data_IF_082007276985
#
_entry.id   IF_082007276985
#
_cell.length_a   1.000
_cell.length_b   1.000
_cell.length_c   1.000
_cell.angle_alpha   90.00
_cell.angle_beta   90.00
_cell.angle_gamma   90.00
#
_symmetry.space_group_name_H-M   'P 1'
#
loop_
_entity.id
_entity.type
_entity.pdbx_description
1 polymer ?
#
# COMPACT_ATOMS: atom_id res chain seq x y z
N UNK A 1 -2.47 52.14 9.74
CA UNK A 1 -2.64 50.27 9.70
C UNK A 1 -2.14 49.66 8.65
N UNK A 2 -1.35 48.49 9.38
CA UNK A 2 -0.58 47.94 8.80
C UNK A 2 -0.09 47.22 10.24
N UNK A 3 -0.74 46.19 10.42
CA UNK A 3 0.15 44.96 11.48
C UNK A 3 -0.18 43.41 10.73
N UNK A 4 0.22 43.08 10.06
CA UNK A 4 0.28 41.85 9.69
C UNK A 4 2.04 41.21 8.69
N UNK A 5 2.70 41.44 9.25
CA UNK A 5 4.01 40.41 9.50
C UNK A 5 4.28 39.65 10.36
N UNK A 6 3.20 38.61 11.07
CA UNK A 6 3.78 37.07 11.72
C UNK A 6 4.43 35.84 10.62
N UNK A 7 5.36 36.00 11.33
CA UNK A 7 6.11 34.71 11.20
C UNK A 7 5.73 33.51 10.80
N UNK A 8 5.86 33.13 9.54
CA UNK A 8 5.42 31.67 9.00
C UNK A 8 6.33 30.37 9.65
N UNK A 9 5.97 30.43 11.06
CA UNK A 9 6.93 29.18 11.67
C UNK A 9 6.53 28.13 10.63
N UNK A 10 7.55 27.19 9.86
CA UNK A 10 7.29 25.85 8.92
C UNK A 10 7.28 25.05 9.88
N UNK A 11 5.89 23.82 9.87
CA UNK A 11 6.00 23.11 10.45
C UNK A 11 6.37 22.19 10.30
N UNK A 12 6.69 21.45 11.78
CA UNK A 12 7.68 20.19 11.54
C UNK A 12 7.86 18.89 11.20
N UNK A 13 6.73 18.78 10.14
CA UNK A 13 6.91 17.89 9.24
C UNK A 13 7.50 18.44 7.73
N UNK A 14 8.05 19.28 7.80
CA UNK A 14 8.42 19.86 6.41
C UNK A 14 10.14 20.06 6.11
N UNK A 15 10.30 19.45 4.73
CA UNK A 15 11.26 18.82 4.33
C UNK A 15 12.68 19.70 4.49
N UNK A 16 12.15 20.95 4.30
CA UNK A 16 13.31 22.23 4.60
C UNK A 16 13.07 22.85 6.06
N UNK A 17 12.78 21.98 7.21
CA UNK A 17 12.66 22.11 8.30
C UNK A 17 13.78 22.39 8.97
N UNK A 18 14.82 23.54 9.39
CA UNK A 18 15.91 23.75 10.06
C UNK A 18 16.30 23.05 11.35
N UNK A 19 15.52 22.66 11.98
CA UNK A 19 15.49 22.36 13.01
C UNK A 19 15.67 20.64 13.46
N UNK A 20 17.09 20.83 13.35
CA UNK A 20 17.88 19.38 14.03
C UNK A 20 17.07 18.32 14.75
N UNK A 21 17.01 17.07 13.95
CA UNK A 21 16.51 16.41 14.85
C UNK A 21 16.94 15.87 15.90
N UNK A 22 16.92 16.49 16.87
CA UNK A 22 17.09 15.78 18.49
C UNK A 22 16.45 14.19 18.84
N UNK A 23 17.88 13.56 18.89
CA UNK A 23 17.73 12.39 19.84
C UNK A 23 17.44 11.79 20.70
N UNK A 24 16.13 10.94 21.19
CA UNK A 24 15.92 10.24 22.44
C UNK A 24 16.96 10.56 23.45
N UNK A 25 16.62 11.48 24.60
CA UNK A 25 17.63 10.96 25.77
C UNK A 25 17.02 10.01 26.81
N UNK A 26 17.56 9.06 26.78
CA UNK A 26 17.31 8.26 28.01
C UNK A 26 17.25 8.30 29.45
N UNK A 27 16.46 8.71 30.21
CA UNK A 27 16.40 8.41 31.66
C UNK A 27 14.95 8.57 32.68
N UNK A 28 14.50 7.60 32.79
CA UNK A 28 13.94 6.81 34.09
C UNK A 28 13.13 7.71 35.17
N UNK A 29 12.34 7.37 35.97
CA UNK A 29 10.91 7.29 36.34
C UNK A 29 10.63 7.87 37.69
N UNK A 30 9.15 8.07 37.63
CA UNK A 30 8.13 7.75 39.17
C UNK A 30 6.82 7.50 38.96
N UNK A 31 6.60 6.21 39.61
CA UNK A 31 5.63 5.53 39.64
C UNK A 31 4.35 6.70 40.32
N UNK A 32 3.37 6.52 40.38
CA UNK A 32 2.04 5.73 40.22
C UNK A 32 0.66 6.21 40.64
N UNK A 33 -0.93 5.52 40.02
CA UNK A 33 -1.16 4.76 39.20
C UNK A 33 -2.60 4.93 38.77
N UNK A 34 -2.90 4.80 37.25
CA UNK A 34 -4.38 4.64 36.88
C UNK A 34 -4.17 3.85 35.96
N UNK A 35 -5.29 2.51 35.68
CA UNK A 35 -5.19 1.60 35.11
C UNK A 35 -5.01 1.81 33.46
N UNK A 36 -3.99 1.79 32.96
CA UNK A 36 -3.87 1.38 31.35
C UNK A 36 -4.36 -0.15 31.33
N UNK A 37 -5.33 -0.53 30.63
CA UNK A 37 -5.90 -1.88 29.97
C UNK A 37 -4.02 -2.52 29.47
N UNK A 38 -3.92 -3.86 29.74
CA UNK A 38 -2.97 -4.54 28.92
C UNK A 38 -3.30 -4.62 27.48
N UNK A 39 -3.08 -3.01 26.83
CA UNK A 39 -2.95 -3.34 25.27
C UNK A 39 -1.91 -4.34 24.67
N UNK A 40 -2.45 -4.96 24.72
CA UNK A 40 -1.06 -6.29 23.91
C UNK A 40 -0.68 -5.47 22.49
N UNK A 41 0.77 -5.60 22.91
CA UNK A 41 1.42 -5.07 21.96
C UNK A 41 1.56 -6.02 21.08
N UNK A 42 0.50 -5.46 20.04
CA UNK A 42 0.43 -6.00 18.76
C UNK A 42 1.08 -5.45 17.63
N UNK A 43 2.12 -6.20 17.33
CA UNK A 43 3.15 -5.58 16.10
C UNK A 43 2.26 -4.92 15.23
N UNK A 44 3.00 -3.58 14.76
CA UNK A 44 2.24 -3.11 13.86
C UNK A 44 2.58 -3.85 12.31
N UNK A 45 1.55 -3.84 11.62
CA UNK A 45 2.43 -4.07 10.01
C UNK A 45 2.49 -3.16 9.48
N UNK A 46 1.55 -2.19 9.34
CA UNK A 46 1.43 -0.78 8.62
C UNK A 46 0.79 0.32 8.92
N UNK A 47 1.51 1.86 8.73
CA UNK A 47 0.92 2.67 8.98
C UNK A 47 0.90 3.66 8.29
N UNK A 48 -0.76 4.29 7.80
CA UNK A 48 -0.32 5.43 6.56
C UNK A 48 -1.43 6.60 7.13
N UNK A 49 -0.97 7.62 6.70
CA UNK A 49 -2.26 8.48 6.70
C UNK A 49 -3.22 8.19 5.79
N UNK A 50 -4.41 8.55 6.47
CA UNK A 50 -5.59 8.58 5.31
C UNK A 50 -6.62 9.48 5.30
N UNK A 51 -7.35 9.77 4.04
CA UNK A 51 -8.90 10.39 4.00
C UNK A 51 -9.67 9.46 4.43
N UNK A 52 -10.72 9.64 5.45
CA UNK A 52 -11.55 8.55 5.93
C UNK A 52 -12.75 9.10 5.24
N UNK A 53 -14.01 8.74 4.60
CA UNK A 53 -15.33 9.09 4.74
C UNK A 53 -16.13 7.87 4.84
N UNK A 54 -17.53 8.23 5.73
CA UNK A 54 -18.31 7.81 6.02
C UNK A 54 -18.82 7.06 5.15
N UNK A 55 -19.82 6.16 4.59
CA UNK A 55 -20.70 5.92 3.87
C UNK A 55 -21.75 6.48 4.39
N UNK A 56 -22.26 7.23 5.60
CA UNK A 56 -23.19 7.67 5.98
C UNK A 56 -23.40 9.40 5.87
N UNK A 57 -21.77 10.00 5.77
CA UNK A 57 -21.62 11.51 6.14
C UNK A 57 -20.66 11.50 4.75
N UNK A 58 -21.19 12.61 4.25
CA UNK A 58 -20.31 13.14 2.92
C UNK A 58 -19.06 13.99 3.38
N UNK A 59 -18.47 13.70 4.88
CA UNK A 59 -17.86 14.36 5.34
C UNK A 59 -16.03 13.78 4.65
N UNK A 60 -15.43 14.31 4.63
CA UNK A 60 -14.12 13.59 4.21
C UNK A 60 -13.32 14.05 5.46
N UNK A 61 -12.52 13.37 6.73
CA UNK A 61 -11.86 13.40 7.69
C UNK A 61 -10.22 12.81 7.18
N UNK A 62 -9.25 13.63 7.78
CA UNK A 62 -8.17 12.98 7.67
C UNK A 62 -8.01 12.36 9.08
N UNK A 63 -7.32 11.59 9.55
CA UNK A 63 -7.05 10.35 9.91
C UNK A 63 -5.70 9.11 9.57
N UNK A 64 -6.05 8.10 9.94
CA UNK A 64 -4.72 7.56 10.25
C UNK A 64 -5.66 6.03 10.44
N UNK A 65 -5.29 4.99 9.24
CA UNK A 65 -5.24 3.37 8.91
C UNK A 65 -3.04 2.89 9.51
N UNK A 66 -4.17 1.73 10.47
CA UNK A 66 -2.79 1.03 11.13
C UNK A 66 -3.40 -0.53 10.80
N UNK A 67 -2.62 -1.17 10.16
CA UNK A 67 -2.65 -2.55 10.06
C UNK A 67 -1.79 -3.36 11.19
N UNK A 68 -2.97 -4.32 11.53
CA UNK A 68 -2.33 -4.95 12.60
C UNK A 68 -2.26 -6.98 12.15
N UNK A 69 -1.72 -7.74 12.74
CA UNK A 69 -1.96 -8.90 12.76
C UNK A 69 -3.22 -9.47 12.98
N UNK A 70 -4.16 -9.00 14.15
CA UNK A 70 -5.70 -9.01 14.36
C UNK A 70 -6.65 -8.69 13.39
N UNK A 71 -6.24 -7.53 12.60
CA UNK A 71 -6.85 -6.51 11.79
C UNK A 71 -6.61 -5.44 11.41
N UNK A 72 -7.57 -4.26 11.54
CA UNK A 72 -7.12 -3.12 11.03
C UNK A 72 -7.70 -1.92 11.98
N UNK A 73 -7.18 -0.51 12.38
CA UNK A 73 -7.42 0.01 13.16
C UNK A 73 -7.75 1.66 12.26
N UNK A 74 -8.77 2.17 12.55
CA UNK A 74 -8.82 3.63 11.63
C UNK A 74 -8.90 4.79 12.90
N UNK A 75 -7.81 5.69 12.80
CA UNK A 75 -7.97 6.93 13.74
C UNK A 75 -8.01 7.97 13.18
N UNK A 76 -8.82 9.02 14.00
CA UNK A 76 -8.70 10.41 13.49
C UNK A 76 -7.32 11.20 13.35
N UNK A 77 -7.84 12.43 13.56
CA UNK A 77 -6.56 13.47 12.85
C UNK A 77 -5.97 13.41 14.68
N UNK A 78 -7.01 13.73 15.91
CA UNK A 78 -6.83 13.65 16.98
C UNK A 78 -6.43 12.24 17.53
N UNK A 79 -5.64 10.90 16.61
CA UNK A 79 -5.64 9.80 17.35
C UNK A 79 -6.65 9.53 18.15
N UNK A 80 -7.45 9.65 17.69
CA UNK A 80 -8.73 8.55 18.44
C UNK A 80 -9.16 7.67 17.47
N UNK A 81 -9.42 6.38 18.47
CA UNK A 81 -10.27 5.33 17.28
C UNK A 81 -11.36 5.58 17.21
N UNK A 82 -11.58 5.41 15.97
CA UNK A 82 -12.33 5.84 15.37
C UNK A 82 -13.21 4.46 14.94
N UNK A 83 -12.89 3.77 14.22
CA UNK A 83 -13.26 2.19 14.45
C UNK A 83 -12.03 1.35 14.22
N UNK A 84 -12.47 -0.01 14.78
CA UNK A 84 -11.58 -1.40 14.92
C UNK A 84 -12.18 -2.62 14.01
N UNK A 85 -11.60 -3.23 13.32
CA UNK A 85 -12.19 -4.27 12.48
C UNK A 85 -11.02 -5.22 12.53
N UNK A 86 -11.55 -6.68 13.30
CA UNK A 86 -10.84 -8.05 13.51
C UNK A 86 -10.95 -8.67 12.31
N UNK A 87 -9.91 -9.14 11.92
CA UNK A 87 -10.20 -10.44 10.68
C UNK A 87 -10.95 -11.07 10.48
N UNK A 88 -11.55 -10.94 11.83
CA UNK A 88 -12.69 -12.30 11.49
C UNK A 88 -14.00 -11.57 11.10
N UNK A 89 -14.29 -10.46 11.80
CA UNK A 89 -14.97 -9.50 11.56
C UNK A 89 -15.79 -8.46 10.40
N UNK A 90 -14.70 -8.54 9.43
CA UNK A 90 -14.98 -7.79 8.31
C UNK A 90 -15.47 -8.94 7.63
N UNK A 91 -16.65 -7.87 6.78
CA UNK A 91 -17.47 -9.03 5.71
C UNK A 91 -16.34 -8.53 4.45
N UNK A 92 -16.34 -7.54 4.09
CA UNK A 92 -15.49 -7.67 2.65
C UNK A 92 -15.05 -6.15 2.89
N UNK A 93 -13.90 -6.33 1.83
CA UNK A 93 -13.02 -5.38 1.63
C UNK A 93 -12.74 -4.69 -0.08
N UNK A 94 -13.35 -3.93 -0.52
CA UNK A 94 -13.28 -3.64 -2.04
C UNK A 94 -12.30 -2.43 -2.43
N UNK A 95 -11.32 -2.57 -3.45
CA UNK A 95 -10.44 -1.92 -3.81
C UNK A 95 -11.26 -1.27 -5.42
N UNK A 96 -11.20 0.20 -4.93
CA UNK A 96 -11.88 0.99 -6.34
C UNK A 96 -10.98 1.01 -7.03
N UNK A 97 -9.32 2.07 -6.38
CA UNK A 97 -8.62 2.69 -7.09
C UNK A 97 -7.23 1.95 -6.41
N UNK A 98 -6.43 1.91 -6.70
CA UNK A 98 -4.79 1.88 -6.64
C UNK A 98 -4.93 2.29 -4.95
N UNK A 99 -5.10 3.43 -5.26
CA UNK A 99 -5.40 4.25 -3.61
C UNK A 99 -6.72 4.69 -2.81
N UNK A 100 -7.77 3.74 -2.68
CA UNK A 100 -8.60 4.00 -2.44
C UNK A 100 -9.23 2.10 -2.33
N UNK A 101 -9.79 2.36 -1.00
CA UNK A 101 -10.73 1.17 -0.56
C UNK A 101 -11.47 1.56 0.36
N UNK A 102 -12.70 0.50 0.56
CA UNK A 102 -13.64 0.67 1.27
C UNK A 102 -14.12 -0.87 1.95
N UNK A 103 -14.01 -0.70 3.37
CA UNK A 103 -13.82 -1.49 3.73
C UNK A 103 -15.57 -1.58 5.26
N UNK A 104 -16.00 -2.73 5.07
CA UNK A 104 -17.28 -3.08 5.59
C UNK A 104 -17.13 -4.18 6.73
N UNK A 105 -18.12 -4.18 7.08
CA UNK A 105 -18.44 -5.15 8.68
C UNK A 105 -19.89 -5.08 8.52
N UNK A 106 -20.62 -5.74 8.50
CA UNK A 106 -22.34 -6.31 8.55
C UNK A 106 -22.44 -6.54 10.32
N UNK A 107 -23.89 -5.96 10.21
CA UNK A 107 -24.40 -6.47 11.77
C UNK A 107 -26.19 -6.81 11.47
N UNK A 108 -26.52 -7.76 12.45
CA UNK A 108 -27.91 -8.00 11.96
C UNK A 108 -28.27 -7.02 13.30
N UNK A 109 -29.65 -6.06 12.59
CA UNK A 109 -30.37 -5.33 13.20
C UNK A 109 -29.79 -3.96 14.08
N UNK A 110 -28.60 -3.39 13.17
CA UNK A 110 -27.86 -2.46 13.28
C UNK A 110 -27.44 -1.97 12.14
N UNK A 111 -26.77 -0.57 11.78
CA UNK A 111 -26.45 -0.14 10.42
C UNK A 111 -24.81 -0.99 10.33
N UNK A 112 -24.66 -0.82 9.41
CA UNK A 112 -23.32 -1.62 8.79
C UNK A 112 -22.26 -0.72 8.70
N UNK A 113 -21.26 -0.86 9.80
CA UNK A 113 -20.01 -0.23 9.12
C UNK A 113 -19.20 -0.19 7.95
N UNK A 114 -19.26 1.05 7.06
CA UNK A 114 -18.86 1.09 6.40
C UNK A 114 -18.00 2.24 6.16
N UNK A 115 -16.43 2.10 5.84
CA UNK A 115 -15.76 3.14 5.55
C UNK A 115 -14.86 3.26 4.33
N UNK A 116 -15.17 4.39 3.51
CA UNK A 116 -13.95 4.74 2.29
C UNK A 116 -12.56 5.12 3.03
N UNK A 117 -11.71 4.41 2.40
CA UNK A 117 -9.84 5.13 2.99
C UNK A 117 -9.57 5.42 1.70
N UNK A 118 -8.82 6.82 1.60
CA UNK A 118 -7.58 7.29 0.45
C UNK A 118 -6.65 7.40 1.15
N UNK A 119 -5.52 6.51 0.22
CA UNK A 119 -4.02 7.54 0.53
C UNK A 119 -3.54 7.30 -0.12
N UNK A 120 -2.40 7.89 -0.84
CA UNK A 120 -1.58 7.89 -1.45
C UNK A 120 -0.53 6.49 -1.47
N UNK A 121 -0.26 6.07 0.27
CA UNK A 121 0.35 4.62 0.55
C UNK A 121 -0.26 3.80 0.45
N UNK A 122 -1.33 3.16 -0.26
CA UNK A 122 -2.41 2.33 -0.31
C UNK A 122 -2.03 1.51 -0.80
N UNK A 123 -1.10 1.42 -2.42
CA UNK A 123 -0.30 0.70 -2.89
C UNK A 123 0.47 -0.20 -2.27
N UNK A 124 0.82 -0.04 -1.12
CA UNK A 124 1.77 -0.39 0.03
C UNK A 124 0.77 -1.33 0.92
N UNK A 125 0.01 -1.04 1.25
CA UNK A 125 -1.16 -1.50 2.40
C UNK A 125 -2.36 -2.73 1.73
N UNK A 126 -2.16 -2.86 -0.11
CA UNK A 126 -3.15 -3.19 -0.76
C UNK A 126 -2.44 -4.95 -0.28
N UNK A 127 -0.85 -5.47 -0.65
CA UNK A 127 -0.53 -6.67 -0.97
C UNK A 127 -0.64 -7.18 0.72
N UNK A 128 -0.19 -6.34 1.87
CA UNK A 128 -0.51 -6.46 3.43
C UNK A 128 -1.98 -7.01 3.72
N UNK A 129 -3.00 -6.26 3.31
CA UNK A 129 -4.73 -6.46 3.59
C UNK A 129 -4.77 -7.61 2.55
N UNK A 130 -4.37 -8.10 1.20
CA UNK A 130 -4.25 -9.37 1.02
C UNK A 130 -3.78 -10.67 1.38
N UNK A 131 -2.73 -10.51 2.59
CA UNK A 131 -2.17 -11.36 3.27
C UNK A 131 -3.37 -11.81 4.38
N UNK A 132 -3.82 -10.66 5.27
CA UNK A 132 -4.63 -10.86 6.04
C UNK A 132 -6.09 -11.46 5.86
N UNK A 133 -6.71 -10.65 4.63
CA UNK A 133 -7.78 -10.73 4.69
C UNK A 133 -8.44 -11.23 2.60
N UNK A 134 -7.45 -12.52 2.49
CA UNK A 134 -7.65 -12.74 1.16
C UNK A 134 -8.93 -13.18 0.75
N UNK A 135 -9.70 -13.77 1.46
CA UNK A 135 -11.30 -14.22 1.30
C UNK A 135 -12.59 -13.10 0.88
N UNK A 136 -12.17 -11.90 1.67
CA UNK A 136 -12.66 -10.71 1.68
C UNK A 136 -12.63 -9.74 0.50
N UNK A 137 -11.46 -10.03 0.25
CA UNK A 137 -10.92 -8.48 -0.61
C UNK A 137 -11.56 -8.72 -2.35
N UNK A 138 -12.45 -7.61 -2.98
CA UNK A 138 -12.69 -7.54 -4.26
C UNK A 138 -11.82 -6.96 -4.85
N UNK A 139 -11.29 -6.57 -6.28
CA UNK A 139 -11.33 -5.97 -6.82
C UNK A 139 -11.70 -5.33 -8.04
N UNK A 140 -12.24 -4.48 -7.99
CA UNK A 140 -13.20 -3.76 -8.95
C UNK A 140 -12.10 -3.62 -10.24
N UNK A 141 -12.20 -3.69 -11.35
CA UNK A 141 -11.57 -4.55 -12.24
C UNK A 141 -10.91 -3.38 -13.39
N UNK A 142 -11.08 -2.48 -13.19
CA UNK A 142 -10.73 -0.66 -13.77
C UNK A 142 -9.66 -0.61 -12.46
N UNK A 143 -9.27 -0.94 -11.21
CA UNK A 143 -8.43 -0.73 -10.34
C UNK A 143 -6.86 -1.06 -10.78
N UNK A 144 -6.52 -2.37 -11.82
CA UNK A 144 -5.65 -2.97 -12.08
C UNK A 144 -5.18 -2.27 -13.30
N UNK A 145 -5.76 -0.89 -13.87
CA UNK A 145 -5.81 -0.59 -15.25
C UNK A 145 -3.95 0.21 -15.57
N UNK A 146 -3.05 -0.48 -14.95
CA UNK A 146 -1.88 -0.52 -15.54
C UNK A 146 -1.29 -1.74 -16.11
N UNK A 147 -1.96 -2.30 -16.25
CA UNK A 147 -1.85 -3.80 -16.96
C UNK A 147 -3.32 -3.35 -18.56
N UNK A 148 -2.36 -2.79 -19.64
CA UNK A 148 -2.78 -3.16 -21.35
C UNK A 148 -4.27 -2.78 -21.28
N UNK A 149 -4.29 -1.94 -22.38
CA UNK A 149 -5.72 -1.98 -23.11
C UNK A 149 -5.55 -2.58 -24.60
N UNK A 150 -6.96 -3.54 -23.82
CA UNK A 150 -7.01 -4.63 -24.85
C UNK A 150 -8.90 -5.32 -24.49
N UNK A 151 -9.62 -4.58 -25.23
CA UNK A 151 -10.96 -4.99 -25.75
C UNK A 151 -11.12 -6.61 -25.61
N UNK A 152 -12.04 -7.12 -24.83
CA UNK A 152 -13.57 -7.47 -25.75
C UNK A 152 -13.83 -8.30 -24.12
N UNK A 153 -15.64 -8.49 -24.73
CA UNK A 153 -16.39 -8.94 -23.79
C UNK A 153 -16.68 -10.36 -23.14
N UNK A 154 -17.23 -10.42 -21.90
CA UNK A 154 -17.81 -11.58 -21.35
C UNK A 154 -17.85 -12.54 -21.69
N UNK A 155 -17.43 -14.29 -21.39
CA UNK A 155 -18.08 -15.06 -21.09
C UNK A 155 -17.43 -15.84 -19.62
N UNK A 156 -18.59 -15.97 -18.68
CA UNK A 156 -18.09 -16.78 -17.67
C UNK A 156 -17.00 -17.44 -17.30
N UNK A 157 -16.39 -18.04 -16.53
CA UNK A 157 -15.31 -19.11 -15.71
C UNK A 157 -14.69 -18.76 -15.04
N UNK A 158 -14.58 -18.91 -13.51
CA UNK A 158 -13.90 -18.84 -12.47
C UNK A 158 -14.10 -18.49 -11.47
N UNK A 159 -15.09 -19.28 -10.82
CA UNK A 159 -15.56 -19.56 -9.32
C UNK A 159 -15.26 -21.05 -8.98
N UNK A 160 -13.92 -21.26 -9.47
CA UNK A 160 -13.80 -23.05 -9.21
C UNK A 160 -12.45 -23.01 -8.47
N UNK A 161 -11.65 -21.92 -7.98
CA UNK A 161 -10.74 -21.67 -7.59
C UNK A 161 -10.25 -22.18 -6.25
N UNK A 162 -11.38 -21.88 -5.45
CA UNK A 162 -11.09 -21.97 -3.69
C UNK A 162 -11.81 -23.10 -2.80
N UNK A 163 -11.93 -24.45 -4.07
CA UNK A 163 -12.51 -25.67 -3.29
C UNK A 163 -12.11 -26.68 -3.03
N UNK A 164 -10.71 -26.51 -3.05
CA UNK A 164 -9.96 -27.31 -3.38
C UNK A 164 -8.64 -28.21 -2.04
N UNK A 165 -8.99 -27.19 -0.92
CA UNK A 165 -7.70 -26.59 -0.01
C UNK A 165 -8.17 -27.00 1.17
N UNK A 166 -9.61 -28.31 1.47
CA UNK A 166 -10.51 -28.74 2.92
C UNK A 166 -10.71 -29.83 3.27
N UNK A 167 -9.84 -30.62 2.55
CA UNK A 167 -10.36 -32.67 2.51
C UNK A 167 -8.62 -33.13 2.43
N UNK A 168 -8.03 -33.00 3.34
CA UNK A 168 -6.85 -34.06 3.62
C UNK A 168 -6.35 -33.82 5.47
N UNK A 169 -7.51 -34.96 6.43
CA UNK A 169 -6.56 -34.90 7.91
C UNK A 169 -7.11 -36.40 7.28
N UNK A 170 -6.09 -37.21 7.57
CA UNK A 170 -6.03 -38.42 8.02
C UNK A 170 -4.75 -39.68 7.72
N UNK A 171 -3.63 -39.98 7.98
CA UNK A 171 -2.95 -40.76 8.19
C UNK A 171 -2.98 -42.17 7.46
N UNK A 172 -2.13 -42.95 7.72
CA UNK A 172 -1.30 -44.23 6.73
C UNK A 172 -1.44 -45.13 6.65
N UNK A 173 -1.60 -46.12 5.71
CA UNK A 173 -1.44 -47.17 5.40
C UNK A 173 -0.64 -47.26 3.58
N UNK A 174 0.94 -48.43 4.23
CA UNK A 174 1.26 -49.25 2.72
C UNK A 174 0.24 -50.34 3.09
N UNK A 175 0.24 -51.29 2.17
CA UNK A 175 1.03 -51.95 1.00
C UNK A 175 0.23 -52.63 -0.39
N UNK A 176 0.60 -52.47 -1.57
CA UNK A 176 0.51 -54.06 -2.55
C UNK A 176 -0.17 -53.32 -4.07
N UNK A 177 0.95 -53.95 -4.75
CA UNK A 177 1.02 -54.10 -6.15
C UNK A 177 0.59 -55.43 -5.95
N UNK A 178 -0.04 -56.06 -7.40
CA UNK A 178 0.33 -56.09 -8.67
C UNK A 178 -0.50 -55.94 -9.95
N UNK A 179 -0.40 -55.30 -10.74
CA UNK A 179 -0.73 -55.83 -12.47
C UNK A 179 -2.08 -55.87 -12.72
N UNK A 180 -2.11 -54.70 -14.27
CA UNK A 180 -2.94 -54.48 -15.34
C UNK A 180 -2.51 -53.64 -16.45
N UNK A 181 -2.51 -53.94 -17.72
CA UNK A 181 -2.31 -53.96 -18.34
C UNK A 181 -3.02 -52.23 -18.88
N UNK A 182 -2.04 -51.23 -19.66
CA UNK A 182 -3.31 -50.38 -20.18
C UNK A 182 -1.79 -49.04 -20.31
N UNK A 183 -1.96 -49.35 -21.81
CA UNK A 183 -1.37 -47.91 -22.85
C UNK A 183 -2.13 -46.36 -22.07
N UNK A 184 -1.46 -45.77 -21.92
CA UNK A 184 -2.12 -43.93 -21.80
C UNK A 184 -1.11 -43.34 -20.91
N UNK A 185 -0.22 -43.36 -20.21
CA UNK A 185 0.57 -42.31 -19.37
C UNK A 185 1.66 -41.41 -20.22
N UNK A 186 2.00 -41.75 -21.20
CA UNK A 186 3.52 -41.17 -22.04
C UNK A 186 2.79 -39.77 -22.32
N UNK A 187 1.61 -39.92 -22.99
CA UNK A 187 1.09 -38.40 -23.99
C UNK A 187 1.01 -37.28 -22.52
N UNK A 188 0.75 -37.73 -21.53
CA UNK A 188 0.05 -36.18 -20.10
C UNK A 188 1.67 -36.17 -19.65
N UNK A 189 2.58 -36.43 -19.41
CA UNK A 189 4.09 -36.55 -19.09
C UNK A 189 5.12 -35.57 -19.81
N UNK A 190 4.42 -35.63 -21.05
CA UNK A 190 5.35 -35.19 -22.31
C UNK A 190 4.18 -33.98 -22.65
N UNK A 191 3.17 -33.98 -22.18
CA UNK A 191 2.56 -32.39 -21.82
C UNK A 191 2.77 -31.64 -20.82
N UNK A 192 2.60 -32.35 -19.45
CA UNK A 192 3.42 -31.36 -18.48
C UNK A 192 4.42 -30.50 -18.28
N UNK A 193 5.72 -31.74 -18.95
CA UNK A 193 7.22 -31.08 -19.30
C UNK A 193 7.51 -30.19 -19.99
N UNK A 194 6.25 -30.47 -21.93
CA UNK A 194 6.42 -29.28 -22.55
C UNK A 194 5.79 -27.91 -21.80
N UNK A 195 4.51 -27.76 -21.21
CA UNK A 195 3.63 -26.65 -20.41
C UNK A 195 5.21 -26.34 -19.76
N UNK A 196 5.79 -26.78 -18.51
CA UNK A 196 6.76 -26.19 -17.78
C UNK A 196 7.97 -25.70 -18.62
N UNK A 197 8.18 -26.04 -19.85
CA UNK A 197 9.38 -25.35 -20.46
C UNK A 197 8.35 -24.26 -21.24
N UNK A 198 7.18 -24.07 -21.58
CA UNK A 198 6.92 -23.09 -21.92
C UNK A 198 6.92 -22.01 -21.41
N UNK A 199 6.39 -22.29 -20.15
CA UNK A 199 6.24 -21.11 -18.99
C UNK A 199 7.77 -20.62 -18.78
N UNK A 200 8.64 -21.39 -18.87
CA UNK A 200 10.10 -21.21 -18.54
C UNK A 200 10.73 -19.65 -19.73
N UNK A 201 10.39 -20.30 -20.97
CA UNK A 201 10.75 -19.95 -21.99
C UNK A 201 9.63 -18.07 -21.56
N UNK A 202 8.67 -18.31 -21.16
CA UNK A 202 7.89 -16.99 -21.03
C UNK A 202 8.73 -16.09 -19.52
N UNK A 203 9.29 -16.83 -18.35
CA UNK A 203 9.94 -16.22 -17.49
C UNK A 203 10.96 -15.43 -18.15
N UNK A 204 12.00 -16.41 -18.94
CA UNK A 204 13.07 -15.52 -19.43
C UNK A 204 12.38 -14.52 -20.06
N UNK A 205 11.64 -14.25 -20.98
CA UNK A 205 11.70 -13.19 -21.83
C UNK A 205 10.75 -12.06 -21.08
N UNK A 206 10.34 -12.17 -19.51
CA UNK A 206 9.84 -11.16 -18.77
C UNK A 206 10.72 -10.78 -17.90
N UNK A 207 11.75 -11.25 -17.84
CA UNK A 207 13.36 -11.32 -16.77
C UNK A 207 13.93 -10.46 -17.72
N UNK A 208 13.90 -10.56 -19.35
CA UNK A 208 15.08 -9.70 -20.43
C UNK A 208 14.54 -8.23 -20.81
N UNK A 209 12.66 -8.66 -20.50
CA UNK A 209 11.89 -6.86 -20.56
C UNK A 209 12.38 -6.39 -18.93
N UNK A 210 12.15 -7.03 -17.82
CA UNK A 210 12.65 -6.37 -16.85
C UNK A 210 13.73 -5.61 -16.71
N UNK A 211 14.94 -6.68 -17.16
CA UNK A 211 16.47 -6.24 -17.26
C UNK A 211 16.28 -4.92 -18.07
N UNK A 212 16.04 -4.80 -19.36
CA UNK A 212 15.67 -3.95 -20.31
C UNK A 212 15.04 -2.23 -19.76
N UNK A 213 14.42 -2.23 -18.84
CA UNK A 213 13.14 -1.63 -18.35
C UNK A 213 14.32 -0.90 -16.98
N UNK A 214 15.06 -1.72 -15.97
CA UNK A 214 15.92 -1.23 -15.49
C UNK A 214 16.95 -0.71 -15.97
N UNK A 215 17.91 -1.00 -16.95
CA UNK A 215 18.53 0.20 -18.03
C UNK A 215 18.40 1.69 -18.31
N UNK A 216 16.96 1.56 -18.75
CA UNK A 216 16.41 2.29 -19.21
C UNK A 216 15.99 3.73 -18.23
N UNK A 217 15.79 3.21 -16.85
CA UNK A 217 15.67 4.03 -16.52
C UNK A 217 17.04 4.51 -15.18
N UNK A 218 17.92 4.01 -15.00
CA UNK A 218 18.80 4.14 -14.88
C UNK A 218 20.03 4.91 -15.45
N UNK A 219 19.55 5.04 -16.88
CA UNK A 219 20.14 6.02 -17.76
C UNK A 219 18.79 7.54 -17.95
N UNK A 220 17.68 7.30 -17.45
CA UNK A 220 16.71 8.08 -17.31
C UNK A 220 16.87 9.19 -15.83
N UNK A 221 17.35 8.31 -14.74
CA UNK A 221 17.93 8.67 -12.97
C UNK A 221 19.29 9.75 -13.72
N UNK A 222 20.30 9.29 -14.38
CA UNK A 222 21.60 9.81 -15.13
C UNK A 222 20.92 11.72 -15.20
N UNK A 223 20.62 11.19 -16.54
CA UNK A 223 20.26 12.25 -17.14
C UNK A 223 19.03 13.56 -16.23
N UNK A 224 18.16 13.29 -15.30
CA UNK A 224 17.68 13.79 -14.60
C UNK A 224 18.52 14.62 -13.23
N UNK A 225 19.92 13.58 -13.12
CA UNK A 225 20.66 14.58 -11.97
C UNK A 225 21.33 15.49 -12.70
N UNK A 226 21.62 15.29 -13.98
CA UNK A 226 22.56 16.59 -14.89
C UNK A 226 21.24 17.68 -15.01
N UNK A 227 20.16 17.00 -15.31
CA UNK A 227 19.64 18.21 -15.20
C UNK A 227 18.87 19.35 -13.90
N UNK A 228 19.12 18.48 -13.06
CA UNK A 228 19.42 18.88 -11.35
C UNK A 228 20.15 20.00 -11.04
N UNK A 229 21.53 19.58 -11.61
CA UNK A 229 22.39 20.64 -11.47
C UNK A 229 22.95 21.60 -12.32
N UNK A 230 21.98 21.38 -13.35
CA UNK A 230 21.80 22.39 -14.87
C UNK A 230 20.48 23.39 -13.92
N UNK A 231 19.93 23.26 -13.38
CA UNK A 231 18.78 23.97 -12.56
C UNK A 231 19.26 24.92 -11.72
N UNK A 232 20.01 23.68 -10.72
CA UNK A 232 20.82 24.25 -9.47
C UNK A 232 22.01 25.28 -9.80
N UNK A 233 22.53 25.09 -10.63
CA UNK A 233 23.62 26.68 -10.97
C UNK A 233 22.62 27.99 -12.03
N UNK A 234 21.48 27.79 -12.44
CA UNK A 234 20.36 28.61 -13.01
C UNK A 234 19.87 29.02 -11.83
N UNK A 235 19.40 28.48 -10.40
CA UNK A 235 18.87 29.48 -9.43
C UNK A 235 19.72 30.19 -8.56
N UNK A 236 21.08 29.35 -8.76
CA UNK A 236 22.49 30.48 -7.68
C UNK A 236 22.60 31.68 -8.68
N UNK A 237 22.27 31.78 -10.02
CA UNK A 237 22.71 32.55 -10.39
C UNK A 237 21.91 33.91 -10.84
N UNK A 238 20.42 33.22 -10.56
CA UNK A 238 19.36 34.02 -9.89
C UNK A 238 19.32 34.56 -8.91
N UNK A 239 19.50 34.33 -7.97
CA UNK A 239 19.87 34.56 -6.89
C UNK A 239 21.04 35.50 -6.88
N UNK A 240 21.96 35.44 -7.13
CA UNK A 240 23.22 36.50 -6.88
C UNK A 240 22.55 37.59 -8.13
N UNK A 241 21.74 37.72 -8.83
CA UNK A 241 21.42 38.66 -9.24
C UNK A 241 20.35 39.15 -8.79
N UNK A 242 19.16 38.95 -8.66
CA UNK A 242 18.22 39.72 -7.24
C UNK A 242 18.83 40.27 -6.15
N UNK A 243 19.73 39.50 -5.42
CA UNK A 243 20.65 40.34 -4.62
C UNK A 243 21.12 41.53 -4.81
N UNK A 244 22.11 41.33 -5.93
CA UNK A 244 22.82 42.61 -6.54
C UNK A 244 21.69 43.75 -6.75
N UNK A 245 20.37 43.38 -7.68
CA UNK A 245 19.65 43.76 -7.83
C UNK A 245 18.77 44.85 -6.56
N UNK A 246 18.43 43.97 -5.42
CA UNK A 246 18.12 44.41 -4.49
C UNK A 246 19.01 45.39 -3.68
N UNK A 247 20.30 45.45 -3.28
CA UNK A 247 21.30 46.07 -2.75
C UNK A 247 21.59 47.91 -3.67
N UNK A 248 21.48 47.55 -4.79
CA UNK A 248 21.31 48.43 -6.13
C UNK A 248 19.63 49.54 -5.68
N UNK A 249 18.40 48.75 -5.30
CA UNK A 249 17.46 49.67 -5.30
C UNK A 249 17.59 50.19 -4.01
N UNK A 250 18.52 49.40 -2.65
CA UNK A 250 18.35 50.30 -1.06
C UNK A 250 19.77 51.47 -1.15
N UNK A 251 20.21 51.36 -2.21
CA UNK A 251 20.79 52.74 -2.18
C UNK A 251 20.25 53.72 -3.15
N UNK A 252 18.72 53.90 -4.08
CA UNK A 252 18.61 54.97 -4.62
C UNK A 252 17.11 55.42 -3.32
N UNK A 253 16.93 55.28 -2.60
CA UNK A 253 15.90 54.78 -1.45
C UNK A 253 16.71 55.61 0.13
#
# INVERSE_FOLDING_TARGET
SSRLLTELESPSWWPFSTKLWKTPVEAKPKETPAAADPKRQEGILLRIPVIITHRTDSNAKPGKLTLLPSGLEIRDCNSQLLHRFECRDVDEIRVHSPYEISVRQRFIGKPDHAFRLLAARMPEAIPVLRLHFSQKIQFLEDALGFAGAGKSPRADLGASVWQAASGFLGAPADPGIPAGSGEGTDQEQAQLQKVSQEEAKELRQILQKLKGLALETEAELERQDEALDCIGSAAERATLAMERHSRRMRRLT
#
